data_IF_538850333249
#
_entry.id   IF_538850333249
#
_cell.length_a   1.000
_cell.length_b   1.000
_cell.length_c   1.000
_cell.angle_alpha   90.00
_cell.angle_beta   90.00
_cell.angle_gamma   90.00
#
_symmetry.space_group_name_H-M   'P 1'
#
loop_
_entity.id
_entity.type
_entity.pdbx_description
1 polymer ?
#
# COMPACT_ATOMS: atom_id res chain seq x y z
N UNK A 1 14.92 -19.50 -7.15
CA UNK A 1 15.38 -18.59 -6.44
C UNK A 1 15.16 -16.99 -7.21
N UNK A 2 15.23 -17.06 -8.19
CA UNK A 2 15.32 -15.49 -8.91
C UNK A 2 13.72 -14.86 -8.97
N UNK A 3 12.73 -16.19 -9.05
CA UNK A 3 11.56 -15.85 -9.19
C UNK A 3 10.85 -14.88 -7.65
N UNK A 4 11.43 -15.86 -6.40
CA UNK A 4 11.27 -15.70 -5.08
C UNK A 4 11.45 -14.08 -4.94
N UNK A 5 12.93 -13.72 -5.45
CA UNK A 5 13.64 -12.23 -5.23
C UNK A 5 13.08 -11.49 -6.23
N UNK A 6 12.68 -11.33 -7.02
CA UNK A 6 11.58 -10.33 -7.57
C UNK A 6 9.80 -10.66 -7.19
N UNK A 7 9.51 -11.21 -6.80
CA UNK A 7 8.32 -11.14 -5.37
C UNK A 7 8.83 -10.66 -4.38
N UNK A 8 10.14 -10.92 -3.75
CA UNK A 8 10.21 -10.04 -2.48
C UNK A 8 10.31 -8.48 -3.27
N UNK A 9 11.06 -7.91 -3.90
CA UNK A 9 11.35 -6.85 -4.23
C UNK A 9 9.84 -6.54 -4.73
N UNK A 10 8.86 -6.52 -5.48
CA UNK A 10 7.52 -6.29 -5.75
C UNK A 10 6.66 -5.98 -4.54
N UNK A 11 6.76 -6.64 -3.23
CA UNK A 11 6.17 -6.50 -2.42
C UNK A 11 7.28 -5.79 -1.56
N UNK A 12 8.09 -5.24 -1.48
CA UNK A 12 8.96 -4.56 -1.03
C UNK A 12 8.33 -3.01 -1.06
N UNK A 13 8.60 -3.01 -2.80
CA UNK A 13 8.19 -1.53 -2.89
C UNK A 13 6.55 -0.95 -2.85
N UNK A 14 5.83 -2.13 -2.95
CA UNK A 14 4.43 -2.23 -2.52
C UNK A 14 4.29 -1.39 -1.07
N UNK A 15 4.84 -2.37 0.14
CA UNK A 15 5.13 -2.05 1.56
C UNK A 15 5.49 -0.60 1.18
N UNK A 16 6.44 -0.21 0.98
CA UNK A 16 6.80 1.25 0.90
C UNK A 16 6.06 2.72 0.61
N UNK A 17 5.09 2.22 -0.55
CA UNK A 17 3.76 2.67 -0.71
C UNK A 17 2.96 2.84 0.17
N UNK A 18 2.44 1.72 0.41
CA UNK A 18 1.78 1.54 1.52
C UNK A 18 2.15 2.48 2.98
N UNK A 19 3.11 2.21 3.33
CA UNK A 19 3.48 3.33 4.63
C UNK A 19 3.60 4.84 4.00
N UNK A 20 4.23 5.05 2.60
CA UNK A 20 3.80 6.02 2.27
C UNK A 20 2.54 7.03 2.40
N UNK A 21 1.53 6.12 1.77
CA UNK A 21 0.03 6.67 1.90
C UNK A 21 -0.38 6.75 3.05
N UNK A 22 -0.12 5.91 3.95
CA UNK A 22 -0.13 6.07 5.28
C UNK A 22 -0.03 7.36 6.23
N UNK A 23 1.37 7.85 6.05
CA UNK A 23 2.42 9.32 5.92
C UNK A 23 1.15 10.72 5.56
N UNK A 24 1.21 10.18 4.28
CA UNK A 24 0.65 11.40 3.68
C UNK A 24 -1.27 11.53 3.88
N UNK A 25 -1.58 10.48 4.45
CA UNK A 25 -3.53 10.59 5.08
C UNK A 25 -3.23 11.10 6.61
N UNK A 26 -2.04 11.13 7.13
CA UNK A 26 -2.01 12.10 8.40
C UNK A 26 -1.53 13.17 8.49
N UNK A 27 -0.29 13.28 7.67
CA UNK A 27 0.49 14.75 7.39
C UNK A 27 -0.36 15.72 6.64
N UNK A 28 -1.04 15.30 5.61
CA UNK A 28 -2.05 15.92 4.56
C UNK A 28 -1.11 17.05 3.98
N UNK A 29 0.03 16.71 3.25
CA UNK A 29 0.72 18.12 3.13
C UNK A 29 0.19 18.44 1.35
N UNK A 30 0.20 19.66 0.95
CA UNK A 30 -0.46 20.51 -0.24
C UNK A 30 -0.34 19.63 -1.47
N UNK A 31 -1.10 19.56 -2.03
CA UNK A 31 -0.88 18.68 -3.70
C UNK A 31 -0.24 19.46 -4.78
N UNK A 32 0.03 21.12 -4.37
CA UNK A 32 0.44 22.01 -5.31
C UNK A 32 1.82 22.35 -5.04
N UNK A 33 2.14 21.56 -3.97
CA UNK A 33 3.40 22.07 -3.45
C UNK A 33 4.13 21.04 -4.47
N UNK A 34 5.41 21.68 -5.05
CA UNK A 34 6.51 21.45 -6.06
C UNK A 34 7.11 19.62 -6.07
N UNK A 35 7.59 19.70 -4.86
CA UNK A 35 7.41 18.20 -4.10
C UNK A 35 7.14 16.96 -3.82
N UNK A 36 6.11 17.43 -3.52
CA UNK A 36 4.98 16.95 -2.58
C UNK A 36 3.92 16.40 -3.65
N UNK A 37 3.33 16.98 -4.13
CA UNK A 37 2.33 16.99 -5.44
C UNK A 37 2.61 15.86 -6.40
N UNK A 38 4.12 15.43 -7.14
CA UNK A 38 4.33 13.99 -7.50
C UNK A 38 4.17 12.58 -6.81
N UNK A 39 4.77 13.07 -5.17
CA UNK A 39 4.76 12.05 -4.57
C UNK A 39 3.38 11.69 -4.12
N UNK A 40 2.42 12.47 -3.85
CA UNK A 40 1.44 12.35 -3.44
C UNK A 40 0.62 11.66 -4.54
N UNK A 41 0.54 12.10 -5.89
CA UNK A 41 -0.17 11.60 -7.06
C UNK A 41 0.38 10.09 -7.07
N UNK A 42 1.82 9.71 -7.46
CA UNK A 42 2.56 8.71 -7.93
C UNK A 42 1.47 7.43 -6.21
N UNK A 43 1.91 8.11 -5.56
CA UNK A 43 1.34 6.96 -4.29
C UNK A 43 -0.41 6.00 -4.06
N UNK A 44 -0.91 7.83 -4.59
CA UNK A 44 -2.54 7.34 -5.00
C UNK A 44 -3.15 6.96 -6.04
N UNK A 45 -2.70 7.56 -6.73
CA UNK A 45 -2.37 6.58 -8.31
C UNK A 45 -2.33 4.98 -8.41
N UNK A 46 -1.57 4.43 -7.07
CA UNK A 46 -0.79 2.83 -7.12
C UNK A 46 -2.04 2.35 -6.11
N UNK A 47 -1.71 3.26 -4.91
CA UNK A 47 -2.25 2.38 -3.68
C UNK A 47 -3.99 2.91 -3.83
N UNK A 48 -4.49 3.92 -3.50
CA UNK A 48 -5.95 4.07 -3.56
C UNK A 48 -6.98 3.24 -4.23
N UNK A 49 -6.67 2.85 -5.33
CA UNK A 49 -7.52 1.68 -6.21
C UNK A 49 -7.30 0.05 -5.79
N UNK A 50 -6.37 -0.07 -4.65
CA UNK A 50 -6.44 -1.25 -3.74
C UNK A 50 -7.19 -1.02 -2.10
N UNK A 51 -6.76 -0.01 -1.91
CA UNK A 51 -7.61 0.60 -0.38
C UNK A 51 -8.94 0.54 -0.65
N UNK A 52 -9.30 1.24 -1.83
CA UNK A 52 -10.67 2.13 -1.60
C UNK A 52 -11.55 0.67 -2.02
N UNK A 53 -11.93 -0.23 -2.48
CA UNK A 53 -12.44 -1.07 -1.86
C UNK A 53 -12.58 -2.22 -0.32
N UNK A 54 -11.58 -1.86 0.10
CA UNK A 54 -11.66 -1.92 1.85
C UNK A 54 -11.92 -0.44 2.37
N UNK A 55 -11.82 0.87 1.90
CA UNK A 55 -12.30 1.56 2.75
C UNK A 55 -14.02 1.81 2.59
N UNK A 56 -14.41 1.60 1.93
CA UNK A 56 -16.15 0.90 1.59
C UNK A 56 -16.18 0.01 2.57
N UNK A 57 -15.97 -1.06 3.10
CA UNK A 57 -16.33 -1.37 3.77
C UNK A 57 -16.26 -1.35 5.34
N UNK A 58 -14.93 -0.46 5.68
CA UNK A 58 -14.69 -0.05 6.71
C UNK A 58 -15.92 0.97 7.64
N UNK A 59 -16.26 0.79 8.50
CA UNK A 59 -17.18 2.48 9.39
C UNK A 59 -16.21 3.18 8.90
N UNK A 60 -17.19 4.76 8.99
CA UNK A 60 -16.43 6.30 9.24
C UNK A 60 -15.73 6.10 10.53
N UNK A 61 -14.01 6.01 9.94
CA UNK A 61 -13.47 6.08 11.35
C UNK A 61 -12.96 7.55 11.56
N UNK A 62 -13.87 8.70 11.43
CA UNK A 62 -13.49 10.13 12.24
C UNK A 62 -12.03 10.83 11.07
N UNK A 63 -11.86 9.96 9.75
CA UNK A 63 -10.71 10.96 9.12
C UNK A 63 -9.23 9.81 9.19
N UNK A 64 -9.26 9.19 9.95
CA UNK A 64 -8.46 8.15 9.95
C UNK A 64 -8.34 7.10 9.21
N UNK A 65 -7.24 6.66 8.47
CA UNK A 65 -7.22 5.93 7.23
C UNK A 65 -6.66 4.08 8.24
N UNK A 66 -7.40 3.26 8.16
CA UNK A 66 -6.61 1.99 8.85
C UNK A 66 -6.72 1.02 7.84
N UNK A 67 -7.60 1.21 6.80
CA UNK A 67 -7.62 0.40 5.22
C UNK A 67 -6.03 -0.49 4.83
N UNK A 68 -4.66 0.59 5.57
CA UNK A 68 -3.55 0.13 5.49
C UNK A 68 -3.19 -1.10 5.95
N UNK A 69 -3.82 -1.46 7.32
CA UNK A 69 -3.58 -2.51 8.10
C UNK A 69 -4.04 -3.40 7.92
N UNK A 70 -5.63 -3.56 6.82
CA UNK A 70 -5.81 -4.65 6.52
C UNK A 70 -5.31 -5.23 5.47
N UNK A 71 -5.14 -4.31 4.75
CA UNK A 71 -3.74 -4.71 3.56
C UNK A 71 -2.60 -5.43 3.68
N UNK A 72 -2.03 -4.49 4.37
CA UNK A 72 -1.01 -5.08 5.29
C UNK A 72 -1.22 -6.77 5.27
N UNK A 73 -2.28 -7.09 6.64
CA UNK A 73 -1.59 -8.47 6.44
C UNK A 73 -2.52 -9.03 5.41
N UNK A 74 -3.36 -9.11 4.43
CA UNK A 74 -3.67 -9.63 3.35
C UNK A 74 -2.51 -9.68 2.62
N UNK A 75 -1.47 -8.43 2.21
CA UNK A 75 -0.45 -8.70 0.91
C UNK A 75 0.25 -9.81 2.07
N UNK A 76 0.68 -9.74 3.44
CA UNK A 76 1.82 -10.41 4.14
C UNK A 76 1.60 -11.75 3.78
N UNK A 77 0.08 -11.99 4.21
CA UNK A 77 -0.33 -13.51 3.42
C UNK A 77 -0.55 -14.01 2.36
N UNK A 78 -0.67 -12.65 1.42
CA UNK A 78 -0.47 -13.43 -0.05
C UNK A 78 0.96 -13.72 -0.73
N UNK A 79 1.86 -12.93 -0.39
CA UNK A 79 3.28 -12.95 -0.47
C UNK A 79 3.79 -14.43 0.19
N UNK A 80 3.27 -14.48 1.63
CA UNK A 80 3.93 -15.80 1.64
C UNK A 80 3.28 -16.92 1.11
N UNK A 81 2.06 -17.11 0.47
CA UNK A 81 1.17 -17.99 -0.02
C UNK A 81 2.14 -18.36 -1.44
N UNK A 82 2.53 -16.98 -2.06
CA UNK A 82 3.46 -17.10 -3.69
C UNK A 82 4.49 -17.51 -3.46
N UNK A 83 5.07 -17.35 -2.53
CA UNK A 83 6.67 -18.06 -2.27
C UNK A 83 6.81 -19.51 -1.97
N UNK A 84 5.67 -20.08 -1.11
CA UNK A 84 5.72 -21.46 -1.31
C UNK A 84 4.92 -21.77 -2.14
N UNK A 85 4.06 -21.57 -2.89
CA UNK A 85 3.54 -22.30 -4.50
C UNK A 85 5.07 -21.63 -5.27
N UNK A 86 5.50 -21.14 -5.06
CA UNK A 86 7.10 -21.21 -6.08
C UNK A 86 8.12 -22.08 -6.03
N UNK A 87 8.43 -22.35 -4.37
CA UNK A 87 9.13 -23.03 -3.79
C UNK A 87 9.36 -24.58 -3.82
N UNK A 88 8.04 -24.88 -3.90
CA UNK A 88 7.11 -26.45 -3.79
C UNK A 88 7.50 -26.35 -5.48
#
# INVERSE_FOLDING_TARGET
MILVNIINALFAVFYVLLVASIILSWVRPSPYHPVWGPIIRIVSMTIDPILNPIRRLMPPMGGLDFSPMVILLLARVLQGALIKLVVQ
#
